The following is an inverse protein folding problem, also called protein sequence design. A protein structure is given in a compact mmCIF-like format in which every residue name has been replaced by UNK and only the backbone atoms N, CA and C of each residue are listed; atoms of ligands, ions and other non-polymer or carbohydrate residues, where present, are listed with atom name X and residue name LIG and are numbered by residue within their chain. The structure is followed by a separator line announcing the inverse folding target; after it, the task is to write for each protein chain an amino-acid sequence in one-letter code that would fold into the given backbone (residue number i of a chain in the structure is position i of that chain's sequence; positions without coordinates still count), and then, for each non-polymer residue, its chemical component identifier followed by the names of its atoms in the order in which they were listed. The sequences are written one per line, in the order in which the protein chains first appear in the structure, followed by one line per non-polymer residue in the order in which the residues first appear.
data_IF_597612745953
#
_entry.id   IF_597612745953
#
_cell.length_a   1.000
_cell.length_b   1.000
_cell.length_c   1.000
_cell.angle_alpha   90.00
_cell.angle_beta   90.00
_cell.angle_gamma   90.00
#
_symmetry.space_group_name_H-M   'P 1'
#
loop_
_entity.id
_entity.type
_entity.pdbx_description
1 polymer ?
#
# COMPACT_ATOMS: atom_id res chain seq x y z
N UNK A 1 11.73 10.67 0.65
CA UNK A 1 11.42 10.22 1.88
C UNK A 1 9.93 9.63 1.82
N UNK A 2 10.17 8.47 2.02
CA UNK A 2 9.50 7.23 2.47
C UNK A 2 7.95 7.29 3.07
N UNK A 3 7.74 8.11 3.66
CA UNK A 3 6.56 8.47 4.38
C UNK A 3 5.97 9.59 3.15
N UNK A 4 6.44 10.19 2.24
CA UNK A 4 5.26 10.71 1.62
C UNK A 4 5.21 9.85 0.20
N UNK A 5 5.77 8.41 0.23
CA UNK A 5 5.09 7.24 -0.91
C UNK A 5 4.08 6.75 -0.66
N UNK A 6 3.92 6.18 1.01
CA UNK A 6 3.00 5.91 1.77
C UNK A 6 1.72 6.48 1.19
N UNK A 7 1.98 7.72 1.43
CA UNK A 7 0.55 8.63 1.82
C UNK A 7 0.37 8.91 -0.08
N UNK A 8 1.06 8.58 -0.58
CA UNK A 8 0.78 8.68 -2.23
C UNK A 8 0.09 7.40 -2.56
N UNK A 9 0.80 6.20 -2.43
CA UNK A 9 0.02 4.77 -2.69
C UNK A 9 -1.51 5.07 -1.94
N UNK A 10 -1.56 5.62 -1.05
CA UNK A 10 -2.73 5.51 -0.09
C UNK A 10 -4.00 5.93 -0.74
N UNK A 11 -3.23 7.78 -1.66
CA UNK A 11 -4.00 8.32 -2.46
C UNK A 11 -4.60 8.03 -3.43
N UNK A 12 -3.85 7.05 -4.08
CA UNK A 12 -3.79 6.95 -5.52
C UNK A 12 -4.92 4.99 -5.17
N UNK A 13 -4.72 4.85 -4.25
CA UNK A 13 -5.83 3.55 -3.78
C UNK A 13 -7.28 3.92 -3.57
N UNK A 14 -7.28 5.10 -2.58
CA UNK A 14 -8.66 5.53 -2.59
C UNK A 14 -9.21 6.20 -4.09
N UNK A 15 -8.29 6.86 -5.07
CA UNK A 15 -8.81 7.08 -6.37
C UNK A 15 -9.59 5.68 -7.07
N UNK A 16 -8.48 4.71 -6.96
CA UNK A 16 -8.95 3.65 -7.79
C UNK A 16 -10.43 2.57 -7.13
N UNK A 17 -10.28 2.57 -5.54
CA UNK A 17 -11.39 2.01 -5.23
C UNK A 17 -11.89 2.59 -5.19
N UNK A 18 -12.59 3.76 -5.29
CA UNK A 18 -13.85 4.68 -5.59
C UNK A 18 -14.47 4.42 -6.64
N UNK A 19 -13.77 3.79 -7.80
CA UNK A 19 -14.52 3.92 -8.81
C UNK A 19 -14.69 2.31 -9.26
N UNK A 20 -14.15 1.65 -8.17
CA UNK A 20 -14.56 -0.32 -8.15
C UNK A 20 -15.28 -1.09 -8.11
N UNK A 21 -16.62 -0.97 -8.83
CA UNK A 21 -17.70 -1.84 -8.49
C UNK A 21 -17.59 -3.06 -9.14
N UNK A 22 -16.77 -3.16 -10.05
CA UNK A 22 -16.37 -4.79 -10.80
C UNK A 22 -15.20 -5.47 -10.42
N UNK A 23 -15.87 -6.83 -10.52
CA UNK A 23 -14.67 -7.81 -9.56
C UNK A 23 -13.63 -7.76 -10.40
N UNK A 24 -13.47 -7.53 -11.71
CA UNK A 24 -12.25 -7.59 -12.28
C UNK A 24 -10.87 -6.08 -11.74
N UNK A 25 -11.78 -5.05 -12.23
CA UNK A 25 -11.51 -3.88 -11.32
C UNK A 25 -10.65 -4.57 -9.80
N UNK A 26 -11.55 -4.89 -8.50
CA UNK A 26 -10.70 -5.30 -7.44
C UNK A 26 -9.68 -6.11 -7.73
N UNK A 27 -9.81 -6.92 -8.43
CA UNK A 27 -8.67 -7.90 -8.58
C UNK A 27 -6.96 -7.13 -9.01
N UNK A 28 -7.71 -6.69 -10.44
CA UNK A 28 -6.58 -5.58 -10.69
C UNK A 28 -6.02 -4.55 -9.76
N UNK A 29 -6.62 -3.80 -8.69
CA UNK A 29 -6.46 -3.50 -7.59
C UNK A 29 -5.20 -4.17 -6.75
N UNK A 30 -6.05 -5.55 -6.20
CA UNK A 30 -5.56 -6.08 -5.29
C UNK A 30 -3.99 -6.68 -6.51
N UNK A 31 -3.66 -6.59 -7.15
CA UNK A 31 -2.14 -6.80 -7.85
C UNK A 31 -1.78 -5.58 -7.87
N UNK A 32 -2.38 -4.99 -8.45
CA UNK A 32 -1.22 -3.42 -8.27
C UNK A 32 -0.98 -3.33 -7.18
N UNK A 33 -1.58 -3.39 -5.80
CA UNK A 33 -1.07 -2.88 -4.37
C UNK A 33 -0.41 -3.92 -3.52
N UNK A 34 -1.56 -5.06 -3.65
CA UNK A 34 -0.78 -6.15 -2.59
C UNK A 34 -0.31 -7.23 -3.26
N UNK A 35 -0.10 -7.42 -4.69
CA UNK A 35 0.55 -8.60 -5.71
C UNK A 35 2.07 -8.60 -4.88
N UNK A 36 2.75 -9.03 -5.58
CA UNK A 36 4.21 -10.20 -5.42
C UNK A 36 4.99 -8.78 -5.99
N UNK A 37 4.95 -8.03 -6.53
CA UNK A 37 5.41 -6.96 -7.26
C UNK A 37 4.59 -5.34 -7.07
N UNK A 38 4.01 -5.70 -6.08
CA UNK A 38 2.43 -4.32 -5.96
C UNK A 38 3.46 -3.20 -4.82
N UNK A 39 2.62 -2.16 -4.77
CA UNK A 39 3.20 -0.81 -4.26
C UNK A 39 3.61 -1.11 -2.90
N UNK A 40 2.78 -1.95 -2.00
CA UNK A 40 2.90 -2.05 -0.94
C UNK A 40 4.01 -2.78 -0.36
N UNK A 41 4.33 -3.93 -1.64
CA UNK A 41 5.33 -4.62 -1.33
C UNK A 41 6.60 -4.17 -1.73
N UNK A 42 6.77 -3.09 -2.57
CA UNK A 42 8.02 -2.18 -2.79
C UNK A 42 8.15 -1.27 -1.49
N UNK A 43 6.81 -0.79 -0.78
CA UNK A 43 7.38 0.16 -0.06
C UNK A 43 7.83 -0.59 1.40
N UNK A 44 7.90 -1.94 1.68
CA UNK A 44 8.28 -3.15 2.60
C UNK A 44 9.74 -3.57 2.24
N UNK A 45 10.33 -3.35 0.88
CA UNK A 45 11.17 -3.02 0.38
C UNK A 45 12.47 -2.18 0.60
N UNK A 46 11.76 -1.35 0.72
CA UNK A 46 12.11 0.41 0.67
C UNK A 46 12.62 0.76 2.06
N UNK A 47 11.12 0.12 3.05
CA UNK A 47 11.52 0.18 4.84
C UNK A 47 12.96 -0.54 4.95
N UNK A 48 13.52 -1.47 4.60
CA UNK A 48 14.53 -2.34 4.67
C UNK A 48 16.03 -0.96 4.79
N UNK A 49 15.71 -0.53 4.07
CA UNK A 49 16.94 0.56 3.59
C UNK A 49 16.82 1.52 4.48
N UNK A 50 15.75 1.79 5.44
CA UNK A 50 15.51 2.85 5.84
C UNK A 50 16.24 2.80 7.45
N UNK A 51 17.04 3.71 8.42
CA UNK A 51 17.52 4.02 9.35
C UNK A 51 16.42 3.14 10.65
N UNK A 52 17.26 2.80 11.52
CA UNK A 52 16.39 2.23 12.80
C UNK A 52 15.71 3.00 13.43
N UNK A 53 16.22 4.47 13.54
CA UNK A 53 15.02 5.37 14.25
C UNK A 53 13.73 5.63 13.39
N UNK A 54 13.44 5.59 12.32
CA UNK A 54 12.45 5.45 11.75
C UNK A 54 11.50 4.50 11.10
N UNK A 55 12.42 3.53 11.04
CA UNK A 55 12.02 2.11 10.70
C UNK A 55 10.67 1.45 11.76
N UNK A 56 10.21 1.96 12.81
CA UNK A 56 9.01 1.34 13.68
C UNK A 56 8.01 2.39 13.17
N UNK A 57 8.12 4.19 12.72
CA UNK A 57 6.92 4.57 12.87
C UNK A 57 6.86 3.90 11.31
N UNK A 58 7.44 4.24 10.30
CA UNK A 58 7.09 3.75 8.88
C UNK A 58 6.53 2.65 8.62
N UNK A 59 6.92 1.33 9.46
CA UNK A 59 6.62 0.33 9.64
C UNK A 59 5.23 0.40 10.00
N UNK A 60 4.84 0.51 11.12
CA UNK A 60 3.41 0.80 11.64
C UNK A 60 2.62 1.17 10.57
N UNK A 61 2.78 2.41 9.87
CA UNK A 61 2.37 2.85 8.93
C UNK A 61 1.95 2.16 7.49
N UNK A 62 3.48 1.58 7.16
CA UNK A 62 3.03 0.34 6.07
C UNK A 62 2.22 -0.42 6.24
N UNK A 63 2.16 -1.41 7.81
CA UNK A 63 0.95 -2.40 7.86
C UNK A 63 -0.46 -2.09 7.98
N UNK A 64 -0.43 -0.50 8.62
CA UNK A 64 -1.72 0.58 8.67
C UNK A 64 -2.19 0.10 7.21
N UNK A 65 -1.64 0.62 6.18
CA UNK A 65 -1.81 0.75 4.41
C UNK A 65 -2.54 -0.79 4.42
N UNK A 66 -1.58 -1.51 4.21
CA UNK A 66 -1.80 -3.02 4.06
C UNK A 66 -3.09 -3.32 4.51
N UNK A 67 -3.27 -3.31 5.83
CA UNK A 67 -4.64 -3.97 6.42
C UNK A 67 -5.83 -2.94 5.90
N UNK A 68 -6.09 -1.48 5.95
CA UNK A 68 -6.59 -0.73 5.24
C UNK A 68 -7.14 -0.81 3.53
N UNK A 69 -5.96 -1.61 2.98
CA UNK A 69 -6.39 -1.99 1.39
C UNK A 69 -6.80 -3.19 1.48
N UNK A 70 -6.20 -4.41 2.25
CA UNK A 70 -6.57 -5.93 2.20
C UNK A 70 -8.10 -5.88 2.91
N UNK A 71 -8.26 -4.82 3.76
CA UNK A 71 -10.32 -4.37 4.18
C UNK A 71 -11.11 -4.15 3.29
N UNK A 72 -10.50 -3.41 2.50
CA UNK A 72 -11.64 -2.83 1.43
C UNK A 72 -11.72 -3.81 -0.27
N UNK A 73 -10.56 -4.94 -0.15
CA UNK A 73 -10.79 -5.60 -1.30
C UNK A 73 -11.35 -6.91 -1.15
N UNK A 74 -11.46 -7.38 0.20
CA UNK A 74 -11.61 -8.90 0.63
C UNK A 74 -12.64 -8.70 1.92
#
# INVERSE_FOLDING_TARGET
MLAKKIVSVLENFRKDSSASIDLKILEEIRIKYLGRNGLVTNLFEELKSVSKEEKPALGKSLNSLRDQITSKIT
#
